data_IF_837635260823
#
_entry.id   IF_837635260823
#
_cell.length_a   1.000
_cell.length_b   1.000
_cell.length_c   1.000
_cell.angle_alpha   90.00
_cell.angle_beta   90.00
_cell.angle_gamma   90.00
#
_symmetry.space_group_name_H-M   'P 1'
#
loop_
_entity.id
_entity.type
_entity.pdbx_description
1 polymer ?
#
# COMPACT_ATOMS: atom_id res chain seq x y z
N UNK A 1 -5.71 -17.01 12.42
CA UNK A 1 -5.62 -15.37 10.98
C UNK A 1 -6.50 -15.72 10.34
N UNK A 2 -7.08 -14.04 10.25
CA UNK A 2 -7.56 -13.64 9.56
C UNK A 2 -7.96 -13.75 7.90
N UNK A 3 -6.85 -13.49 7.29
CA UNK A 3 -6.73 -13.69 5.88
C UNK A 3 -5.72 -15.12 5.44
N UNK A 4 -6.27 -16.16 6.10
CA UNK A 4 -5.65 -17.14 5.32
C UNK A 4 -6.06 -17.36 3.96
N UNK A 5 -5.42 -18.23 3.05
CA UNK A 5 -5.42 -18.64 1.43
C UNK A 5 -6.73 -18.75 1.03
N UNK A 6 -7.54 -19.52 1.77
CA UNK A 6 -8.92 -19.82 1.07
C UNK A 6 -9.81 -18.59 1.74
N UNK A 7 -9.34 -17.74 2.15
CA UNK A 7 -10.60 -16.17 2.47
C UNK A 7 -9.71 -15.58 1.25
N UNK A 8 -8.91 -15.44 1.59
CA UNK A 8 -8.66 -14.41 0.28
C UNK A 8 -9.24 -14.88 -1.27
N UNK A 9 -8.42 -16.35 -1.11
CA UNK A 9 -9.50 -16.96 -2.21
C UNK A 9 -11.24 -16.04 -2.35
N UNK A 10 -11.34 -16.41 -1.51
CA UNK A 10 -12.90 -16.79 -1.11
C UNK A 10 -13.59 -15.14 -1.82
N UNK A 11 -12.96 -14.29 -1.16
CA UNK A 11 -12.93 -12.87 -1.69
C UNK A 11 -12.77 -12.26 -2.85
N UNK A 12 -11.89 -12.76 -3.45
CA UNK A 12 -11.51 -12.93 -4.65
C UNK A 12 -12.30 -13.10 -5.91
N UNK A 13 -13.23 -14.81 -5.61
CA UNK A 13 -13.68 -15.49 -6.23
C UNK A 13 -12.91 -15.93 -7.35
N UNK A 14 -11.41 -16.43 -6.81
CA UNK A 14 -10.43 -17.13 -7.49
C UNK A 14 -10.37 -18.82 -6.76
N UNK A 15 -9.89 -19.68 -7.29
CA UNK A 15 -9.84 -21.02 -6.85
C UNK A 15 -8.38 -21.73 -6.79
N UNK A 16 -7.36 -20.65 -7.20
CA UNK A 16 -5.94 -21.12 -6.78
C UNK A 16 -5.50 -19.30 -6.56
N UNK A 17 -3.98 -19.30 -5.29
CA UNK A 17 -3.84 -18.18 -4.89
C UNK A 17 -2.51 -18.15 -6.24
N UNK A 18 -2.53 -18.40 -6.97
CA UNK A 18 -1.74 -18.01 -8.02
C UNK A 18 -2.31 -16.95 -8.77
N UNK A 19 -3.90 -16.62 -9.06
CA UNK A 19 -4.45 -16.21 -9.98
C UNK A 19 -4.64 -14.60 -9.04
N UNK A 20 -4.68 -14.74 -7.67
CA UNK A 20 -4.66 -13.60 -6.99
C UNK A 20 -4.19 -11.75 -7.45
N UNK A 21 -2.73 -12.36 -8.16
CA UNK A 21 -2.53 -10.52 -8.59
C UNK A 21 -3.21 -10.61 -9.51
N UNK A 22 -3.38 -11.03 -10.45
CA UNK A 22 -4.16 -10.67 -11.76
C UNK A 22 -5.43 -9.88 -11.45
N UNK A 23 -6.25 -11.27 -10.58
CA UNK A 23 -7.72 -10.70 -10.52
C UNK A 23 -7.87 -9.69 -9.78
N UNK A 24 -6.63 -9.32 -8.74
CA UNK A 24 -6.68 -8.36 -7.95
C UNK A 24 -6.80 -6.90 -8.63
N UNK A 25 -5.41 -7.02 -9.78
CA UNK A 25 -5.07 -6.03 -10.43
C UNK A 25 -6.40 -5.49 -11.31
N UNK A 26 -7.05 -6.79 -11.62
CA UNK A 26 -8.93 -6.09 -12.88
C UNK A 26 -9.27 -5.84 -11.43
N UNK A 27 -9.78 -5.89 -10.62
CA UNK A 27 -10.72 -4.82 -9.84
C UNK A 27 -10.60 -4.10 -9.08
N UNK A 28 -8.66 -3.85 -9.12
CA UNK A 28 -8.51 -2.45 -8.79
C UNK A 28 -8.30 -1.66 -9.50
N UNK A 29 -8.35 -1.79 -10.69
CA UNK A 29 -8.88 -0.27 -11.75
C UNK A 29 -10.31 0.17 -12.23
N UNK A 30 -11.14 -0.55 -11.35
CA UNK A 30 -12.44 -0.64 -11.20
C UNK A 30 -13.11 -0.25 -10.37
N UNK A 31 -13.60 1.05 -10.07
CA UNK A 31 -14.04 1.85 -9.18
C UNK A 31 -15.13 1.38 -7.97
N UNK A 32 -15.87 0.84 -8.60
CA UNK A 32 -17.18 0.37 -7.81
C UNK A 32 -16.72 -1.32 -7.31
N UNK A 33 -15.64 -2.28 -7.97
CA UNK A 33 -15.53 -3.50 -8.04
C UNK A 33 -14.58 -3.55 -6.64
N UNK A 34 -13.79 -2.16 -6.76
CA UNK A 34 -12.90 -2.08 -5.85
C UNK A 34 -13.06 -1.74 -4.48
N UNK A 35 -14.08 -0.70 -4.09
CA UNK A 35 -14.66 -0.72 -3.47
C UNK A 35 -15.54 -1.29 -2.15
N UNK A 36 -16.25 -2.38 -3.40
CA UNK A 36 -17.10 -3.57 -2.88
C UNK A 36 -16.01 -4.30 -2.50
N UNK A 37 -14.73 -4.74 -3.45
CA UNK A 37 -14.26 -5.55 -2.67
C UNK A 37 -13.65 -4.83 -1.00
N UNK A 38 -12.95 -3.74 -0.98
CA UNK A 38 -12.65 -3.10 0.14
C UNK A 38 -13.34 -3.61 1.39
N UNK A 39 -14.85 -3.20 1.16
CA UNK A 39 -15.72 -3.18 2.24
C UNK A 39 -15.60 -5.20 2.87
N UNK A 40 -16.07 -5.96 1.60
CA UNK A 40 -15.53 -6.92 2.19
C UNK A 40 -14.73 -7.56 2.77
N UNK A 41 -13.55 -6.75 2.96
CA UNK A 41 -12.12 -7.35 3.30
C UNK A 41 -12.61 -6.57 4.25
N UNK A 42 -13.31 -5.57 4.66
CA UNK A 42 -13.46 -4.74 6.18
C UNK A 42 -14.35 -5.61 6.95
N UNK A 43 -15.57 -5.95 6.70
CA UNK A 43 -16.35 -7.03 7.57
C UNK A 43 -15.79 -8.03 8.10
N UNK A 44 -14.81 -8.55 7.65
CA UNK A 44 -13.76 -9.55 8.23
C UNK A 44 -13.01 -9.13 9.28
N UNK A 45 -11.63 -7.81 9.10
CA UNK A 45 -10.98 -7.26 9.61
C UNK A 45 -10.88 -5.52 9.21
N UNK A 46 -11.36 -4.97 10.36
CA UNK A 46 -10.94 -3.36 10.58
C UNK A 46 -9.64 -2.75 11.29
N UNK A 47 -9.09 -3.96 11.03
CA UNK A 47 -7.47 -3.14 11.71
C UNK A 47 -6.22 -3.35 10.38
N UNK A 48 -6.72 -2.18 10.18
CA UNK A 48 -5.81 -1.56 9.01
C UNK A 48 -4.21 -1.44 9.29
N UNK A 49 -3.26 -1.74 10.88
CA UNK A 49 -2.01 -1.02 11.15
C UNK A 49 -1.11 -2.50 10.67
N UNK A 50 -1.06 -3.47 9.97
CA UNK A 50 -0.49 -4.94 9.16
C UNK A 50 -1.18 -5.03 8.17
N UNK A 51 -0.57 -5.48 7.07
CA UNK A 51 -0.64 -6.34 5.82
C UNK A 51 -1.42 -7.12 6.23
N UNK A 52 -2.62 -7.27 5.13
CA UNK A 52 -3.09 -8.91 5.40
C UNK A 52 -2.55 -9.76 4.37
N UNK A 53 -2.06 -9.30 3.56
CA UNK A 53 -1.56 -10.13 2.82
C UNK A 53 0.19 -10.95 2.85
N UNK A 54 0.57 -10.25 4.23
CA UNK A 54 1.74 -10.71 4.32
C UNK A 54 1.80 -11.97 4.36
N UNK A 55 1.30 -13.13 5.10
CA UNK A 55 1.46 -14.62 5.17
C UNK A 55 0.29 -14.85 4.08
N UNK A 56 -0.18 -14.33 3.02
CA UNK A 56 -1.07 -14.93 1.96
C UNK A 56 -0.05 -15.08 1.03
N UNK A 57 0.92 -13.84 0.88
CA UNK A 57 1.77 -14.38 -0.18
C UNK A 57 3.20 -15.06 0.18
N UNK A 58 3.98 -15.07 1.52
CA UNK A 58 5.11 -16.08 2.01
C UNK A 58 4.57 -17.42 1.95
N UNK A 59 3.02 -17.85 2.16
CA UNK A 59 2.17 -19.16 2.05
C UNK A 59 2.84 -19.48 0.28
N UNK A 60 2.02 -18.77 -0.27
CA UNK A 60 2.26 -18.98 -1.78
C UNK A 60 3.95 -18.59 -2.25
N UNK A 61 4.41 -18.02 -1.63
CA UNK A 61 5.97 -18.09 -1.95
C UNK A 61 6.77 -19.70 -1.64
N UNK A 62 6.32 -19.88 -0.54
CA UNK A 62 7.39 -21.14 0.01
C UNK A 62 6.83 -22.40 -0.30
N UNK A 63 5.67 -22.31 -1.41
CA UNK A 63 5.44 -23.44 -2.00
C UNK A 63 6.39 -23.51 -3.30
N UNK A 64 7.20 -22.06 -3.80
CA UNK A 64 7.92 -21.90 -5.05
C UNK A 64 9.17 -21.75 -4.66
N UNK A 65 10.13 -23.28 -4.82
CA UNK A 65 11.46 -23.05 -4.15
C UNK A 65 12.27 -22.57 -5.40
N UNK A 66 12.00 -21.34 -5.33
CA UNK A 66 12.78 -20.50 -6.52
C UNK A 66 12.90 -19.13 -6.68
N UNK A 67 12.53 -18.56 -5.54
CA UNK A 67 12.43 -16.82 -5.50
C UNK A 67 12.07 -16.91 -3.89
N UNK A 68 13.54 -16.15 -3.15
CA UNK A 68 13.93 -16.37 -1.80
C UNK A 68 12.90 -14.84 -1.75
N UNK A 69 11.93 -14.12 -1.64
CA UNK A 69 11.58 -13.10 -1.27
C UNK A 69 11.43 -13.15 0.16
N UNK A 70 12.24 -12.52 1.03
CA UNK A 70 11.62 -12.22 2.67
C UNK A 70 11.26 -11.39 2.69
N UNK A 71 9.98 -11.11 3.58
CA UNK A 71 9.56 -9.59 3.41
C UNK A 71 10.12 -9.20 5.13
N UNK A 72 9.78 -8.17 4.99
CA UNK A 72 9.88 -7.25 6.39
C UNK A 72 8.93 -7.43 7.55
N UNK A 73 9.81 -8.43 8.42
CA UNK A 73 8.36 -8.54 9.69
C UNK A 73 8.26 -7.09 10.28
N UNK A 74 6.93 -7.28 10.13
CA UNK A 74 6.40 -5.90 11.04
C UNK A 74 6.81 -5.11 12.68
N UNK A 75 7.36 -5.96 13.77
CA UNK A 75 8.15 -5.21 13.98
C UNK A 75 9.48 -4.96 13.60
N UNK A 76 10.42 -5.25 12.40
CA UNK A 76 11.14 -4.45 11.80
C UNK A 76 10.63 -3.36 11.28
N UNK A 77 9.49 -3.46 10.54
CA UNK A 77 9.46 -2.47 9.78
C UNK A 77 9.16 -0.75 10.79
N UNK A 78 8.28 -1.41 11.88
CA UNK A 78 7.95 -0.51 12.62
C UNK A 78 9.63 0.04 13.48
N UNK A 79 10.86 -0.73 13.56
CA UNK A 79 11.47 -0.34 14.17
C UNK A 79 12.43 0.78 13.49
N UNK A 80 12.44 -0.07 12.30
CA UNK A 80 13.31 0.89 11.19
C UNK A 80 12.66 2.40 10.77
N UNK A 81 11.01 2.45 10.73
CA UNK A 81 10.41 3.22 10.33
C UNK A 81 10.21 4.76 11.53
N UNK A 82 10.64 3.81 12.87
CA UNK A 82 11.19 4.89 14.41
C UNK A 82 12.56 5.49 14.20
N UNK A 83 13.41 4.77 13.82
CA UNK A 83 14.87 5.38 13.59
C UNK A 83 14.95 6.64 12.36
N UNK A 84 14.27 6.10 10.97
CA UNK A 84 14.55 7.36 9.85
C UNK A 84 13.12 8.27 10.02
N UNK A 85 11.63 8.43 10.73
CA UNK A 85 10.98 8.85 10.70
C UNK A 85 11.39 10.56 11.58
N UNK A 86 11.45 11.81 11.11
CA UNK A 86 11.39 12.65 11.53
C UNK A 86 9.75 13.33 11.72
N UNK A 87 9.85 14.10 12.58
CA UNK A 87 8.20 15.17 13.04
C UNK A 87 8.10 15.43 11.81
N UNK A 88 6.36 15.95 11.58
CA UNK A 88 6.35 16.76 10.90
C UNK A 88 6.92 16.36 9.00
N UNK A 89 7.67 15.21 8.57
CA UNK A 89 7.99 14.96 7.20
C UNK A 89 6.57 14.27 6.86
N UNK A 90 6.32 14.94 5.46
CA UNK A 90 5.18 14.72 4.44
C UNK A 90 5.72 13.49 3.25
N UNK A 91 6.38 13.51 3.01
CA UNK A 91 7.41 12.77 1.54
C UNK A 91 7.90 11.34 2.43
N UNK A 92 7.56 10.48 1.64
CA UNK A 92 8.21 9.35 2.38
C UNK A 92 8.64 8.59 0.33
N UNK A 93 9.73 8.12 1.05
CA UNK A 93 10.21 7.47 -0.46
C UNK A 93 10.72 5.60 0.20
N UNK A 94 10.15 4.81 -0.81
CA UNK A 94 10.53 3.43 -0.80
C UNK A 94 11.14 2.59 -1.83
N UNK A 95 12.13 2.38 -1.93
CA UNK A 95 12.37 1.00 -2.78
C UNK A 95 12.07 -0.21 -2.27
N UNK A 96 11.59 -0.91 -3.69
CA UNK A 96 11.50 -2.45 -3.25
C UNK A 96 10.33 -2.77 -2.46
N UNK A 97 9.60 -1.79 -2.06
CA UNK A 97 7.95 -1.39 -1.18
C UNK A 97 7.51 -3.17 -1.07
N UNK A 98 7.60 -4.04 -2.00
CA UNK A 98 7.02 -4.93 -1.42
C UNK A 98 5.76 -5.22 -1.63
N UNK A 99 4.82 -5.59 -0.46
CA UNK A 99 3.37 -5.52 -0.90
C UNK A 99 3.12 -4.55 0.35
N UNK A 100 4.01 -3.59 0.83
CA UNK A 100 3.82 -2.54 1.59
C UNK A 100 3.94 -2.46 2.91
N UNK A 101 4.19 -3.43 3.33
CA UNK A 101 4.51 -3.72 4.72
C UNK A 101 5.49 -2.48 5.62
N UNK A 102 6.44 -1.59 5.00
CA UNK A 102 6.88 -0.57 5.92
C UNK A 102 6.13 0.55 5.41
N UNK A 103 5.71 1.04 4.14
CA UNK A 103 4.29 1.98 3.80
C UNK A 103 3.30 1.97 5.08
N UNK A 104 2.72 0.51 5.42
CA UNK A 104 1.78 0.42 6.24
C UNK A 104 2.61 1.28 7.74
N UNK A 105 3.26 0.71 8.34
CA UNK A 105 4.16 1.42 9.36
C UNK A 105 4.37 2.41 9.30
N UNK A 106 4.94 3.39 8.26
CA UNK A 106 4.90 4.57 8.07
C UNK A 106 3.17 5.58 8.45
N UNK A 107 2.42 4.82 7.52
CA UNK A 107 1.15 5.75 7.59
C UNK A 107 0.21 5.13 9.01
N UNK A 108 0.65 4.39 9.83
CA UNK A 108 0.65 4.21 11.27
C UNK A 108 1.14 5.10 12.02
N UNK A 109 2.44 5.64 11.75
CA UNK A 109 3.41 6.32 12.03
C UNK A 109 2.38 8.06 12.07
N UNK A 110 2.04 8.49 10.92
CA UNK A 110 1.92 9.21 10.37
C UNK A 110 0.11 9.56 11.03
N UNK A 111 -0.24 8.62 11.08
CA UNK A 111 -2.04 8.46 11.33
C UNK A 111 -1.62 8.35 13.20
N UNK A 112 -1.04 8.11 13.96
CA UNK A 112 -0.68 7.88 15.42
C UNK A 112 0.06 9.10 16.41
N UNK A 113 1.32 9.11 15.72
CA UNK A 113 2.38 9.41 16.77
C UNK A 113 2.55 10.80 15.96
N UNK A 114 2.57 11.56 14.57
CA UNK A 114 2.78 12.41 14.02
C UNK A 114 2.69 13.70 14.60
N UNK A 115 3.61 14.40 15.45
CA UNK A 115 3.72 15.74 16.75
C UNK A 115 2.80 16.63 15.79
N UNK A 116 2.76 16.97 14.06
CA UNK A 116 1.99 17.98 13.73
C UNK A 116 1.25 17.76 13.80
N UNK A 117 0.78 16.87 14.02
CA UNK A 117 -0.70 16.10 14.04
C UNK A 117 -1.54 16.02 15.67
N UNK A 118 -0.71 15.42 16.46
CA UNK A 118 -0.84 15.31 17.64
C UNK A 118 -0.28 16.05 18.97
N UNK A 119 0.43 16.99 18.31
CA UNK A 119 1.24 18.10 19.71
C UNK A 119 0.43 18.85 20.32
N UNK A 120 -1.13 18.90 20.40
CA UNK A 120 -1.89 19.47 21.10
C UNK A 120 -2.72 18.55 21.88
N UNK A 121 -2.50 17.10 22.13
CA UNK A 121 -3.59 16.44 22.57
C UNK A 121 -2.71 15.22 23.33
N UNK A 122 -1.30 15.57 24.20
CA UNK A 122 -1.03 14.65 24.96
C UNK A 122 -1.78 14.44 26.67
N UNK A 123 -2.92 15.12 26.10
CA UNK A 123 -3.45 15.27 27.47
C UNK A 123 -5.24 14.56 27.64
N UNK A 124 -5.32 14.26 26.14
CA UNK A 124 -7.27 13.42 26.14
C UNK A 124 -6.63 11.61 26.14
N UNK A 125 -7.55 11.25 26.70
CA UNK A 125 -7.62 10.01 27.27
C UNK A 125 -8.09 9.25 26.28
N UNK A 126 -8.28 9.19 24.56
CA UNK A 126 -8.52 8.59 23.39
C UNK A 126 -7.31 7.94 22.98
N UNK A 127 -6.58 6.97 23.43
CA UNK A 127 -5.97 5.70 23.37
C UNK A 127 -6.77 5.31 21.70
N UNK A 128 -7.84 5.64 21.50
CA UNK A 128 -8.37 5.12 20.17
C UNK A 128 -8.10 5.48 18.79
N UNK A 129 -6.88 4.90 18.00
CA UNK A 129 -7.00 5.17 16.33
C UNK A 129 -8.00 6.10 15.86
N UNK A 130 -9.20 5.67 16.04
CA UNK A 130 -10.32 6.01 15.45
C UNK A 130 -10.78 7.05 15.62
N UNK A 131 -10.70 7.78 17.01
CA UNK A 131 -11.10 9.18 17.54
C UNK A 131 -10.37 10.23 17.73
N UNK A 132 -8.96 9.58 17.33
CA UNK A 132 -7.90 10.88 17.21
C UNK A 132 -7.37 11.03 15.45
N UNK A 133 -7.70 10.15 14.38
CA UNK A 133 -7.76 9.57 13.43
C UNK A 133 -8.66 10.63 12.04
N UNK A 134 -9.85 10.71 12.94
CA UNK A 134 -11.00 11.26 12.40
C UNK A 134 -11.27 12.89 12.63
N UNK A 135 -10.27 13.48 13.65
CA UNK A 135 -10.35 15.04 13.85
C UNK A 135 -8.71 15.45 13.34
N UNK A 136 -7.70 14.54 13.41
CA UNK A 136 -6.32 15.31 13.08
C UNK A 136 -5.70 14.83 12.01
N UNK A 137 -5.73 13.64 11.42
CA UNK A 137 -5.22 12.92 10.34
C UNK A 137 -6.24 13.53 8.79
N UNK A 138 -4.91 14.22 8.11
CA UNK A 138 -5.25 14.64 6.81
C UNK A 138 -4.66 13.76 5.92
N UNK A 139 -5.16 12.78 5.14
CA UNK A 139 -4.24 12.17 3.78
C UNK A 139 -3.77 12.96 2.68
N UNK A 140 -3.96 14.37 2.82
CA UNK A 140 -3.76 15.00 1.85
C UNK A 140 -2.26 15.62 1.68
N UNK A 141 -1.90 15.83 3.54
CA UNK A 141 -0.61 16.65 4.02
C UNK A 141 0.50 15.16 3.40
N UNK A 142 0.62 14.01 3.16
CA UNK A 142 1.42 12.82 2.97
C UNK A 142 1.51 12.70 1.32
N UNK A 143 2.43 12.23 0.79
CA UNK A 143 2.76 11.89 -0.31
C UNK A 143 3.57 10.79 0.23
N UNK A 144 3.41 9.86 -1.04
CA UNK A 144 4.43 8.39 -0.61
C UNK A 144 5.06 8.32 -2.05
N UNK A 145 6.40 7.77 -2.71
CA UNK A 145 6.74 7.45 -3.87
C UNK A 145 7.15 6.06 -3.09
N UNK A 146 6.78 4.59 -4.04
CA UNK A 146 6.85 3.73 -4.02
C UNK A 146 7.48 3.06 -5.08
N UNK A 147 8.45 2.25 -4.90
CA UNK A 147 8.68 1.06 -6.08
C UNK A 147 8.75 -0.14 -5.66
N UNK A 148 8.63 -0.98 -6.84
CA UNK A 148 8.53 -2.26 -7.01
C UNK A 148 8.56 -3.07 -7.75
N UNK A 149 9.75 -4.23 -8.39
CA UNK A 149 9.94 -4.63 -9.38
C UNK A 149 9.01 -5.58 -9.96
N UNK A 150 8.09 -6.81 -8.81
CA UNK A 150 7.42 -7.43 -8.93
C UNK A 150 5.91 -7.67 -9.36
N UNK A 151 5.77 -8.20 -10.61
CA UNK A 151 4.37 -8.34 -11.18
C UNK A 151 3.41 -8.64 -9.66
N UNK A 152 3.63 -9.26 -9.10
CA UNK A 152 3.00 -10.20 -8.31
C UNK A 152 2.72 -9.47 -6.75
N UNK A 153 3.52 -8.63 -6.66
CA UNK A 153 3.48 -7.78 -5.41
C UNK A 153 2.61 -6.31 -5.94
N UNK A 154 2.84 -5.83 -6.88
CA UNK A 154 2.20 -4.23 -7.30
C UNK A 154 0.52 -4.68 -6.73
N UNK A 155 0.05 -5.40 -7.60
CA UNK A 155 -1.38 -5.34 -6.64
C UNK A 155 -1.70 -5.41 -5.27
N UNK A 156 -1.35 -6.19 -4.67
CA UNK A 156 -1.14 -5.93 -3.11
C UNK A 156 -1.07 -4.71 -2.60
N UNK A 157 0.24 -4.50 -2.79
CA UNK A 157 0.75 -2.85 -2.37
C UNK A 157 -0.34 -1.68 -2.79
N UNK A 158 -1.00 -1.78 -4.19
CA UNK A 158 -2.01 -0.74 -4.85
C UNK A 158 -2.97 -0.87 -3.96
N UNK A 159 -3.62 -2.13 -3.58
CA UNK A 159 -4.61 -2.67 -2.41
C UNK A 159 -4.56 -2.38 -1.18
N UNK A 160 -3.32 -2.16 -0.84
CA UNK A 160 -2.74 -1.65 0.71
C UNK A 160 -2.59 -0.10 1.13
N UNK A 161 -2.04 0.40 -0.28
CA UNK A 161 -2.12 2.20 -0.41
C UNK A 161 -3.59 2.55 -0.77
N UNK A 162 -4.27 2.23 -1.39
CA UNK A 162 -6.20 2.66 -1.78
C UNK A 162 -6.69 2.34 -0.63
N UNK A 163 -6.81 1.37 -0.01
CA UNK A 163 -7.19 0.90 1.27
C UNK A 163 -7.94 1.88 2.42
N UNK A 164 -6.26 2.66 2.56
CA UNK A 164 -5.77 3.41 3.67
C UNK A 164 -5.93 4.55 3.61
N UNK A 165 -6.76 4.85 2.25
CA UNK A 165 -6.75 6.45 1.66
C UNK A 165 -5.06 6.90 1.35
N UNK A 166 -4.26 6.45 1.39
CA UNK A 166 -2.90 7.25 1.04
C UNK A 166 -2.95 7.47 -0.30
N UNK A 167 -2.29 8.75 -0.66
CA UNK A 167 -1.61 9.25 -1.82
C UNK A 167 -0.19 9.14 -2.10
N UNK A 168 -0.17 8.25 -3.35
CA UNK A 168 0.88 7.91 -3.59
C UNK A 168 1.46 7.86 -5.11
N UNK A 169 2.64 8.04 -6.10
CA UNK A 169 2.90 7.59 -6.79
C UNK A 169 3.33 5.83 -6.55
N UNK A 170 2.86 4.77 -7.35
CA UNK A 170 3.87 3.57 -7.39
C UNK A 170 4.06 3.26 -8.80
N UNK A 171 5.52 2.64 -8.79
CA UNK A 171 6.09 2.84 -9.76
C UNK A 171 6.24 1.23 -10.11
N UNK A 172 5.78 0.65 -10.84
CA UNK A 172 6.51 -1.39 -11.42
C UNK A 172 7.57 -1.14 -12.17
N UNK A 173 9.14 -0.94 -11.65
CA UNK A 173 9.91 -0.73 -11.93
C UNK A 173 11.14 -1.41 -11.05
N UNK A 174 12.42 -1.58 -12.00
CA UNK A 174 13.93 -2.20 -11.03
C UNK A 174 14.61 -0.86 -10.80
N UNK A 175 14.43 -0.15 -9.69
CA UNK A 175 14.91 0.98 -9.07
C UNK A 175 16.39 0.93 -9.57
N UNK A 176 17.28 0.17 -9.40
CA UNK A 176 18.39 0.37 -9.97
C UNK A 176 18.67 1.04 -11.19
N UNK A 177 17.81 -0.08 -12.43
CA UNK A 177 18.37 0.71 -13.50
C UNK A 177 17.05 1.42 -14.24
N UNK A 178 16.46 1.87 -13.45
CA UNK A 178 15.02 2.64 -13.77
C UNK A 178 14.06 2.96 -14.99
N UNK A 179 13.96 1.03 -15.25
CA UNK A 179 13.41 0.34 -16.06
C UNK A 179 12.05 0.45 -15.49
N UNK A 180 11.10 1.11 -16.39
CA UNK A 180 9.80 0.55 -15.30
C UNK A 180 8.29 0.20 -16.80
N UNK A 181 7.74 -0.90 -16.31
CA UNK A 181 6.74 -1.45 -16.99
C UNK A 181 5.31 -0.72 -16.46
N UNK A 182 5.01 0.10 -15.51
CA UNK A 182 3.86 0.78 -15.71
C UNK A 182 4.20 1.28 -14.23
N UNK A 183 3.06 2.82 -13.95
CA UNK A 183 3.40 3.38 -13.14
C UNK A 183 1.57 3.24 -12.32
N UNK A 184 1.25 3.46 -11.57
CA UNK A 184 0.09 4.13 -10.89
C UNK A 184 -0.15 5.41 -9.83
N UNK A 185 -1.02 6.34 -10.20
CA UNK A 185 -1.15 7.26 -9.44
C UNK A 185 -2.57 6.71 -8.36
N UNK A 186 -2.05 6.69 -6.72
CA UNK A 186 -3.07 6.31 -5.88
C UNK A 186 -3.31 7.58 -5.29
N UNK A 187 -4.70 8.18 -5.50
CA UNK A 187 -5.25 9.78 -4.89
C UNK A 187 -6.75 9.44 -3.97
N UNK A 188 -6.47 10.19 -2.39
CA UNK A 188 -7.42 10.42 -2.12
C UNK A 188 -7.96 11.93 -2.32
N UNK A 189 -9.07 11.72 -3.00
CA UNK A 189 -9.44 13.55 -2.69
C UNK A 189 -10.23 14.17 -2.08
N UNK A 190 -10.22 13.16 -0.42
CA UNK A 190 -10.95 13.40 0.41
C UNK A 190 -10.15 13.74 1.75
N UNK A 191 -10.73 14.73 2.91
CA UNK A 191 -10.41 14.46 3.79
C UNK A 191 -10.81 13.78 5.05
N UNK A 192 -11.62 12.88 4.20
CA UNK A 192 -12.12 11.93 5.16
C UNK A 192 -10.95 10.80 5.61
N UNK A 193 -10.55 10.74 6.41
CA UNK A 193 -9.70 9.46 6.88
C UNK A 193 -10.44 7.80 6.51
N UNK A 194 -11.61 7.62 6.09
CA UNK A 194 -12.00 6.00 6.11
C UNK A 194 -12.29 6.26 4.48
N UNK A 195 -11.97 7.32 3.94
CA UNK A 195 -12.40 7.45 2.58
C UNK A 195 -11.35 6.38 1.52
N UNK A 196 -11.52 5.48 0.65
CA UNK A 196 -10.18 4.66 -0.05
C UNK A 196 -10.11 5.83 -1.17
N UNK A 197 -9.01 5.57 -1.88
CA UNK A 197 -8.25 6.31 -2.10
C UNK A 197 -8.46 5.34 -4.55
N UNK A 198 -8.71 6.46 -5.13
CA UNK A 198 -8.36 5.88 -6.48
C UNK A 198 -7.25 5.55 -7.24
N UNK A 199 -7.24 4.87 -7.82
CA UNK A 199 -6.17 4.32 -8.48
C UNK A 199 -6.47 4.61 -10.25
N UNK A 200 -5.55 5.55 -10.63
CA UNK A 200 -5.10 5.71 -11.79
C UNK A 200 -4.07 5.21 -12.73
N UNK A 201 -3.87 4.18 -13.93
CA UNK A 201 -2.68 4.25 -14.53
C UNK A 201 -1.92 5.59 -15.05
N UNK A 202 -1.27 5.68 -14.84
CA UNK A 202 -0.18 6.71 -15.40
C UNK A 202 0.09 6.24 -16.71
N UNK A 203 -0.40 6.96 -17.77
CA UNK A 203 0.52 6.81 -19.52
C UNK A 203 1.61 6.46 -19.47
N UNK A 204 1.97 5.80 -20.29
CA UNK A 204 3.58 5.45 -20.88
C UNK A 204 3.79 6.76 -21.83
N UNK A 205 4.09 7.70 -21.47
CA UNK A 205 4.61 8.54 -22.09
C UNK A 205 6.31 9.44 -21.61
N UNK A 206 7.02 10.28 -23.00
CA UNK A 206 7.50 10.74 -22.48
C UNK A 206 7.88 11.52 -21.24
N UNK A 207 6.91 12.36 -21.20
CA UNK A 207 6.33 13.28 -20.36
C UNK A 207 6.48 12.67 -18.97
N UNK A 208 5.96 11.96 -18.63
CA UNK A 208 6.05 10.87 -17.34
C UNK A 208 6.78 10.04 -17.49
N UNK A 209 7.51 9.60 -18.28
CA UNK A 209 9.32 9.04 -18.00
C UNK A 209 10.03 10.08 -17.60
N UNK A 210 10.08 11.43 -17.92
CA UNK A 210 11.06 12.08 -17.42
C UNK A 210 10.42 12.57 -15.68
N UNK A 211 9.15 13.13 -15.83
CA UNK A 211 8.58 13.48 -14.24
C UNK A 211 8.83 12.06 -13.17
N UNK A 212 9.11 11.19 -13.34
CA UNK A 212 8.91 9.66 -12.53
C UNK A 212 10.01 9.47 -12.47
N UNK A 213 11.40 10.15 -12.91
CA UNK A 213 13.00 9.60 -13.53
C UNK A 213 13.00 8.35 -14.05
N UNK A 214 12.10 7.69 -15.08
CA UNK A 214 12.09 6.20 -14.98
C UNK A 214 12.61 6.46 -16.68
N UNK A 215 12.84 4.63 -17.22
CA UNK A 215 12.59 4.76 -18.63
C UNK A 215 11.66 3.66 -19.02
N UNK A 216 10.86 4.01 -19.94
CA UNK A 216 9.67 2.93 -20.06
C UNK A 216 10.17 1.51 -20.62
N UNK A 217 9.90 0.52 -20.14
CA UNK A 217 10.55 -1.05 -20.91
C UNK A 217 9.19 -1.13 -22.03
N UNK A 218 8.93 -1.01 -23.23
CA UNK A 218 7.93 -0.98 -24.12
C UNK A 218 8.34 -2.78 -24.88
N UNK A 219 9.45 -3.14 -24.67
CA UNK A 219 9.88 -4.77 -24.86
C UNK A 219 8.65 -5.45 -24.17
N UNK A 220 7.74 -5.77 -23.20
CA UNK A 220 6.89 -6.69 -22.34
C UNK A 220 5.52 -6.25 -22.59
N UNK A 221 4.95 -6.80 -23.47
CA UNK A 221 3.52 -6.66 -23.49
C UNK A 221 2.82 -7.81 -22.61
#
# INVERSE_FOLDING_TARGET
>A
MKFDVKTVNNLLGIDDAFKAPGRLMEILLKKEEREEMFRNFLKIDTNLEYDWFHEYFETEQAERKSKKQDFTPNTIAKLANSIVSEPGQTDYYEMAAGTGGMMIARWVYNVKEDPAFTGKRKDTMANDILTSSIFTYDPQAYWYHLEELSDRAIPFLLFNAAIRGINAVIIQCDSLSRKAKRAFYVKSDNYDFLAFSDILEIPRTDDFAKFLDVEWNLDEE
#
